data_IF_212643624879
#
_entry.id   IF_212643624879
#
_cell.length_a   1.000
_cell.length_b   1.000
_cell.length_c   1.000
_cell.angle_alpha   90.00
_cell.angle_beta   90.00
_cell.angle_gamma   90.00
#
_symmetry.space_group_name_H-M   'P 1'
#
loop_
_entity.id
_entity.type
_entity.pdbx_description
1 polymer ?
#
# COMPACT_ATOMS: atom_id res chain seq x y z
N UNK A 1 -15.07 -14.78 -10.37
CA UNK A 1 -13.71 -15.64 -10.17
C UNK A 1 -13.03 -15.58 -11.08
N UNK A 2 -13.16 -15.93 -12.57
CA UNK A 2 -12.61 -15.90 -13.94
C UNK A 2 -12.29 -14.87 -14.02
N UNK A 3 -12.97 -13.61 -14.15
CA UNK A 3 -12.60 -12.05 -14.55
C UNK A 3 -11.66 -11.96 -13.36
N UNK A 4 -12.12 -12.03 -12.11
CA UNK A 4 -10.83 -11.91 -10.99
C UNK A 4 -9.18 -12.06 -11.65
N UNK A 5 -9.41 -13.52 -11.59
CA UNK A 5 -7.95 -14.04 -11.88
C UNK A 5 -7.52 -14.00 -13.42
N UNK A 6 -8.58 -13.14 -14.01
CA UNK A 6 -8.02 -12.77 -15.62
C UNK A 6 -7.59 -11.08 -15.58
N UNK A 7 -8.05 -10.43 -14.58
CA UNK A 7 -7.31 -9.27 -13.95
C UNK A 7 -6.29 -9.17 -13.32
N UNK A 8 -5.86 -10.36 -12.73
CA UNK A 8 -4.63 -10.27 -11.54
C UNK A 8 -3.63 -10.97 -13.05
N UNK A 9 -3.93 -11.55 -13.94
CA UNK A 9 -3.07 -11.75 -15.28
C UNK A 9 -2.24 -10.84 -15.43
N UNK A 10 -3.44 -10.14 -16.53
CA UNK A 10 -2.83 -8.60 -16.98
C UNK A 10 -2.48 -7.91 -16.17
N UNK A 11 -2.66 -7.75 -14.77
CA UNK A 11 -1.74 -6.82 -13.77
C UNK A 11 -0.37 -7.46 -13.57
N UNK A 12 -0.34 -8.96 -13.55
CA UNK A 12 0.88 -9.40 -13.36
C UNK A 12 1.77 -9.38 -14.93
N UNK A 13 1.56 -9.57 -16.23
CA UNK A 13 1.97 -8.66 -17.52
C UNK A 13 2.58 -7.57 -17.36
N UNK A 14 1.45 -6.60 -17.36
CA UNK A 14 2.23 -5.53 -16.79
C UNK A 14 3.05 -4.94 -15.91
N UNK A 15 3.17 -5.36 -14.83
CA UNK A 15 4.09 -5.02 -14.26
C UNK A 15 5.74 -6.32 -14.66
N UNK A 16 5.67 -7.01 -15.16
CA UNK A 16 6.40 -8.04 -16.32
C UNK A 16 7.34 -6.98 -17.40
N UNK A 17 6.42 -6.51 -17.56
CA UNK A 17 6.79 -5.02 -19.23
C UNK A 17 7.33 -3.95 -18.44
N UNK A 18 6.87 -3.55 -17.22
CA UNK A 18 7.21 -2.54 -16.60
C UNK A 18 8.47 -2.70 -15.53
N UNK A 19 9.34 -4.43 -15.50
CA UNK A 19 10.62 -4.67 -15.11
C UNK A 19 11.19 -4.50 -16.27
N UNK A 20 11.11 -4.65 -17.24
CA UNK A 20 11.79 -4.73 -18.48
C UNK A 20 12.23 -3.24 -18.97
N UNK A 21 11.69 -2.04 -18.18
CA UNK A 21 11.54 -0.63 -18.63
C UNK A 21 12.12 0.33 -17.39
N UNK A 22 11.75 -0.09 -16.32
CA UNK A 22 12.17 0.98 -15.06
C UNK A 22 12.37 -0.25 -13.83
N UNK A 23 14.07 -0.77 -13.48
CA UNK A 23 14.11 -1.70 -12.09
C UNK A 23 13.58 -0.82 -11.04
N UNK A 24 12.15 -0.69 -10.93
CA UNK A 24 11.93 -0.09 -9.06
C UNK A 24 12.82 -1.18 -8.24
N UNK A 25 13.07 -2.20 -8.08
CA UNK A 25 14.22 -2.42 -6.93
C UNK A 25 15.55 -1.85 -6.66
N UNK A 26 15.87 -0.95 -8.05
CA UNK A 26 17.46 -0.38 -8.02
C UNK A 26 17.25 1.31 -7.11
N UNK A 27 15.89 1.74 -7.25
CA UNK A 27 15.89 2.86 -7.22
C UNK A 27 14.93 2.54 -5.54
N UNK A 28 15.37 1.26 -5.05
CA UNK A 28 14.91 1.34 -3.19
C UNK A 28 16.01 1.95 -2.47
N UNK A 29 15.68 3.06 -1.97
CA UNK A 29 16.43 3.87 -1.24
C UNK A 29 16.21 3.35 0.44
N UNK A 30 16.94 2.99 0.75
CA UNK A 30 17.52 2.19 2.37
C UNK A 30 16.84 2.72 3.51
N UNK A 31 16.26 2.33 4.31
CA UNK A 31 15.94 3.02 5.65
C UNK A 31 14.80 3.98 5.44
N UNK A 32 14.69 4.62 6.51
CA UNK A 32 13.28 5.67 6.62
C UNK A 32 12.76 6.39 5.53
N UNK A 33 13.51 6.80 4.60
CA UNK A 33 13.45 7.65 3.38
C UNK A 33 12.99 6.99 2.66
N UNK A 34 13.13 5.89 2.40
CA UNK A 34 12.73 4.81 1.30
C UNK A 34 11.39 4.59 1.78
N UNK A 35 11.05 3.97 2.69
CA UNK A 35 9.58 4.31 3.40
C UNK A 35 8.88 5.22 3.55
N UNK A 36 9.31 6.10 3.32
CA UNK A 36 8.49 7.71 2.74
C UNK A 36 8.30 8.30 1.98
N UNK A 37 9.08 7.58 0.92
CA UNK A 37 8.94 7.41 -0.84
C UNK A 37 7.55 6.50 -1.07
N UNK A 38 7.70 5.18 -0.64
CA UNK A 38 6.51 4.43 -0.76
C UNK A 38 5.25 4.70 -0.39
N UNK A 39 5.00 5.38 0.94
CA UNK A 39 4.42 5.91 1.27
C UNK A 39 3.42 7.09 0.32
N UNK A 40 4.23 7.58 0.18
CA UNK A 40 3.55 8.90 -1.05
C UNK A 40 3.46 8.13 -1.97
N UNK A 41 4.02 7.10 -2.77
CA UNK A 41 3.34 6.07 -4.00
C UNK A 41 2.08 5.91 -3.45
N UNK A 42 1.94 5.00 -2.67
CA UNK A 42 1.05 4.68 -1.92
C UNK A 42 -0.25 5.49 -2.18
N UNK A 43 0.23 6.61 -1.38
CA UNK A 43 -1.00 7.66 -1.45
C UNK A 43 -1.49 8.34 -3.07
N UNK A 44 -0.61 8.34 -3.34
CA UNK A 44 -0.51 9.21 -5.09
C UNK A 44 -1.65 8.00 -5.95
N UNK A 45 -1.10 6.48 -5.47
CA UNK A 45 -1.86 5.18 -6.28
C UNK A 45 -3.55 5.48 -5.95
N UNK A 46 -3.70 5.68 -4.29
CA UNK A 46 -4.61 5.27 -4.09
C UNK A 46 -5.84 6.59 -4.37
N UNK A 47 -5.29 7.92 -4.67
CA UNK A 47 -6.19 8.86 -5.01
C UNK A 47 -6.49 8.78 -6.13
N UNK A 48 -5.69 8.21 -7.65
CA UNK A 48 -5.65 7.69 -9.02
C UNK A 48 -6.96 6.85 -9.08
N UNK A 49 -6.62 5.80 -8.17
CA UNK A 49 -7.27 4.39 -8.63
C UNK A 49 -8.51 4.43 -8.08
N UNK A 50 -8.80 5.40 -6.57
CA UNK A 50 -9.73 5.47 -6.02
C UNK A 50 -10.72 4.23 -5.80
N UNK A 51 -9.60 2.74 -5.42
CA UNK A 51 -10.48 1.56 -5.09
C UNK A 51 -9.51 1.25 -4.31
N UNK A 52 -9.68 1.09 -2.96
CA UNK A 52 -8.75 0.09 -1.91
C UNK A 52 -8.80 -1.36 -2.26
N UNK A 53 -9.86 -2.24 -2.92
CA UNK A 53 -9.41 -3.42 -3.14
C UNK A 53 -8.31 -3.59 -4.14
N UNK A 54 -8.92 -2.73 -5.44
CA UNK A 54 -7.49 -2.34 -6.71
C UNK A 54 -6.85 -2.25 -6.33
N UNK A 55 -6.28 -1.26 -5.13
CA UNK A 55 -5.05 -0.55 -4.69
C UNK A 55 -4.03 -1.84 -4.08
N UNK A 56 -5.11 -2.55 -2.88
CA UNK A 56 -4.28 -3.29 -2.60
C UNK A 56 -4.21 -5.29 -3.52
N UNK A 57 -4.75 -5.48 -4.60
CA UNK A 57 -4.13 -6.43 -5.40
C UNK A 57 -3.54 -5.71 -6.26
N UNK A 58 -3.36 -4.20 -7.10
CA UNK A 58 -1.89 -4.05 -7.21
C UNK A 58 -0.26 -4.15 -6.58
N UNK A 59 -0.64 -3.59 -5.14
CA UNK A 59 0.58 -3.80 -4.34
C UNK A 59 0.98 -5.42 -3.72
N UNK A 60 -0.33 -6.30 -3.69
CA UNK A 60 0.33 -7.15 -3.84
C UNK A 60 0.71 -8.31 -4.54
N UNK A 61 0.33 -8.40 -5.88
CA UNK A 61 0.84 -8.78 -7.14
C UNK A 61 2.16 -8.01 -7.64
N UNK A 62 2.25 -6.95 -6.96
CA UNK A 62 3.46 -6.02 -7.50
C UNK A 62 5.14 -6.56 -6.19
N UNK A 63 4.30 -7.52 -5.14
CA UNK A 63 4.85 -7.86 -4.52
C UNK A 63 5.33 -9.39 -4.39
N UNK A 64 4.67 -10.33 -4.80
CA UNK A 64 4.53 -11.32 -5.54
C UNK A 64 5.22 -11.58 -7.09
N UNK A 65 5.88 -11.06 -7.75
CA UNK A 65 6.34 -10.80 -8.59
C UNK A 65 7.57 -10.06 -8.75
N UNK A 66 8.25 -9.94 -7.03
CA UNK A 66 9.57 -9.01 -6.66
C UNK A 66 10.10 -8.12 -7.48
N UNK A 67 9.03 -7.20 -7.47
CA UNK A 67 9.26 -6.17 -7.97
C UNK A 67 9.13 -4.87 -6.63
N UNK A 68 9.00 -5.04 -5.60
CA UNK A 68 9.06 -4.30 -4.83
C UNK A 68 9.39 -5.40 -2.96
N UNK A 69 10.13 -5.09 -2.52
CA UNK A 69 10.22 -5.71 -0.83
C UNK A 69 9.01 -5.78 -0.14
N UNK A 70 9.06 -6.41 0.73
CA UNK A 70 8.28 -6.73 1.72
C UNK A 70 7.93 -5.65 2.39
N UNK A 71 8.81 -4.62 2.92
CA UNK A 71 9.05 -3.57 3.90
C UNK A 71 8.18 -2.33 2.81
N UNK A 72 8.63 -2.60 1.72
CA UNK A 72 7.78 -1.29 0.29
C UNK A 72 6.64 -1.72 0.10
N UNK A 73 5.89 -2.87 0.20
CA UNK A 73 4.58 -3.21 0.50
C UNK A 73 3.91 -2.91 1.40
N UNK A 74 4.37 -3.04 2.72
CA UNK A 74 3.82 -2.68 4.17
C UNK A 74 3.91 -0.86 3.72
N UNK A 75 5.02 -0.15 3.41
CA UNK A 75 4.69 1.01 2.96
C UNK A 75 3.42 1.72 2.46
N UNK A 76 3.18 0.69 1.16
CA UNK A 76 2.73 1.37 -0.05
C UNK A 76 1.06 1.28 0.61
N UNK A 77 1.12 0.30 1.37
CA UNK A 77 -0.17 -0.24 2.10
C UNK A 77 -0.57 0.93 2.74
N UNK A 78 0.55 1.32 3.85
CA UNK A 78 -0.12 2.56 4.80
C UNK A 78 -0.40 3.77 4.07
N UNK A 79 0.53 4.34 3.09
CA UNK A 79 0.26 5.22 1.95
C UNK A 79 -1.08 4.64 1.40
N UNK A 80 -1.38 3.55 1.14
CA UNK A 80 -3.06 3.62 0.40
C UNK A 80 -3.96 4.18 1.11
N UNK A 81 -3.86 3.18 2.90
CA UNK A 81 -4.78 3.91 3.86
C UNK A 81 -4.93 5.54 3.68
N UNK A 82 -3.36 6.32 4.27
CA UNK A 82 -3.64 7.74 4.33
C UNK A 82 -4.70 8.33 3.01
N UNK A 83 -3.73 7.80 1.24
CA UNK A 83 -4.98 8.34 0.21
C UNK A 83 -6.25 8.52 0.12
N UNK A 84 -7.09 7.15 1.10
CA UNK A 84 -8.18 6.75 1.34
C UNK A 84 -9.08 8.76 1.84
N UNK A 85 -8.26 8.78 2.73
CA UNK A 85 -8.54 10.37 3.13
C UNK A 85 -8.95 11.41 1.78
N UNK A 86 -8.00 11.52 0.56
CA UNK A 86 -7.72 12.78 0.96
C UNK A 86 -9.05 12.37 -0.58
N UNK A 87 -9.75 11.31 -0.42
CA UNK A 87 -11.03 11.06 -1.37
C UNK A 87 -11.74 11.78 -0.42
N UNK A 88 -11.79 11.20 0.98
CA UNK A 88 -13.29 11.93 1.59
C UNK A 88 -13.31 13.51 1.94
N UNK A 89 -11.89 14.00 2.15
CA UNK A 89 -11.53 15.37 2.08
C UNK A 89 -11.96 16.11 0.52
N UNK A 90 -11.67 15.42 -0.57
CA UNK A 90 -12.41 16.21 -1.78
C UNK A 90 -13.85 15.75 -2.21
N UNK A 91 -14.37 15.03 -1.27
CA UNK A 91 -15.81 14.75 -1.15
C UNK A 91 -16.73 15.68 -0.36
N UNK A 92 -15.85 16.48 0.58
CA UNK A 92 -15.98 17.14 1.86
C UNK A 92 -16.19 18.94 1.80
N UNK A 93 -15.78 19.14 0.18
CA UNK A 93 -15.41 20.73 0.11
C UNK A 93 -16.42 21.25 -0.63
N UNK A 94 -17.91 20.57 -1.02
CA UNK A 94 -19.29 21.09 -1.53
C UNK A 94 -20.29 20.91 0.04
N UNK A 95 -19.96 20.56 1.14
CA UNK A 95 -20.99 19.88 2.09
C UNK A 95 -20.87 20.81 3.54
N UNK A 96 -21.67 20.71 4.25
CA UNK A 96 -22.13 22.07 5.31
C UNK A 96 -20.55 21.32 6.49
N UNK A 97 -20.30 22.00 7.25
CA UNK A 97 -19.65 22.19 8.63
C UNK A 97 -19.33 20.93 9.15
N UNK A 98 -20.25 20.06 9.07
CA UNK A 98 -20.01 18.59 9.78
C UNK A 98 -19.64 17.44 8.65
N UNK A 99 -20.07 17.43 7.59
CA UNK A 99 -19.34 16.82 6.46
C UNK A 99 -18.02 17.18 6.49
N UNK A 100 -17.64 18.54 6.62
CA UNK A 100 -16.06 19.08 6.53
C UNK A 100 -15.03 18.48 7.90
N UNK A 101 -16.04 18.66 9.23
CA UNK A 101 -15.34 18.07 10.19
C UNK A 101 -15.48 16.38 10.28
N UNK A 102 -15.91 15.84 9.44
CA UNK A 102 -15.93 14.04 9.48
C UNK A 102 -14.91 13.98 8.17
N UNK A 103 -14.89 14.90 7.75
CA UNK A 103 -13.42 14.36 6.90
C UNK A 103 -12.24 14.87 7.25
N UNK A 104 -12.34 15.36 8.15
CA UNK A 104 -10.86 16.41 8.81
C UNK A 104 -10.49 15.15 9.80
N UNK A 105 -11.81 14.15 11.02
CA UNK A 105 -11.35 13.68 11.79
C UNK A 105 -10.92 12.01 11.12
N UNK A 106 -11.45 11.79 10.22
CA UNK A 106 -10.98 11.22 9.18
C UNK A 106 -9.87 11.14 8.82
N UNK A 107 -8.73 12.27 8.22
CA UNK A 107 -7.90 12.57 8.18
C UNK A 107 -6.70 12.34 9.21
N UNK A 108 -6.99 12.83 10.18
CA UNK A 108 -6.47 12.72 11.51
C UNK A 108 -6.22 11.78 11.98
N UNK A 109 -7.28 10.50 11.88
CA UNK A 109 -7.18 9.12 12.74
C UNK A 109 -6.77 8.32 11.47
N UNK A 110 -6.54 8.40 10.34
CA UNK A 110 -5.88 8.06 9.15
C UNK A 110 -4.03 8.11 9.27
N UNK A 111 -3.88 9.34 9.50
CA UNK A 111 -2.17 10.15 10.18
C UNK A 111 -1.63 9.23 10.94
N UNK A 112 -3.13 9.51 12.14
CA UNK A 112 -2.44 8.89 13.75
C UNK A 112 -2.05 7.63 13.03
N UNK A 113 -2.86 6.67 12.52
CA UNK A 113 -2.69 5.27 12.48
C UNK A 113 -1.41 4.63 11.70
N UNK A 114 -1.94 5.33 10.82
CA UNK A 114 -0.02 5.49 10.00
C UNK A 114 0.86 5.48 10.67
N UNK A 115 1.09 7.13 11.20
CA UNK A 115 2.17 6.87 11.85
C UNK A 115 2.66 5.61 13.01
N UNK A 116 1.69 5.27 13.82
CA UNK A 116 1.63 3.77 14.73
C UNK A 116 2.36 3.01 13.98
N UNK A 117 1.78 2.58 12.72
CA UNK A 117 2.04 1.68 12.25
C UNK A 117 3.18 1.61 11.66
N UNK A 118 3.66 2.61 11.26
CA UNK A 118 5.16 2.74 11.16
C UNK A 118 5.73 2.87 11.90
N UNK A 119 5.83 3.40 13.07
CA UNK A 119 7.14 3.02 14.18
C UNK A 119 6.44 1.31 15.13
N UNK A 120 5.41 0.28 14.21
CA UNK A 120 5.11 -0.95 14.77
C UNK A 120 5.61 -1.73 14.09
N UNK A 121 5.55 -1.19 12.58
CA UNK A 121 6.20 -1.68 11.52
C UNK A 121 6.98 -2.95 11.89
N UNK A 122 8.20 -2.63 11.99
CA UNK A 122 9.26 -3.98 12.73
C UNK A 122 8.54 -5.11 13.51
N UNK A 123 8.13 -4.63 14.11
CA UNK A 123 7.36 -5.33 15.34
C UNK A 123 6.67 -6.27 15.14
N UNK A 124 5.70 -5.85 13.79
CA UNK A 124 4.66 -6.19 13.22
C UNK A 124 5.28 -7.79 12.08
N UNK A 125 6.10 -7.23 11.34
CA UNK A 125 7.35 -7.81 10.45
C UNK A 125 7.69 -9.49 11.47
N UNK A 126 8.48 -8.84 12.12
CA UNK A 126 9.02 -9.82 13.30
C UNK A 126 7.55 -10.91 13.49
N UNK A 127 6.60 -10.51 14.07
CA UNK A 127 5.95 -11.10 14.94
C UNK A 127 4.98 -12.04 13.97
N UNK A 128 5.48 -11.47 12.80
CA UNK A 128 4.01 -12.25 11.39
C UNK A 128 5.49 -13.29 11.07
N UNK A 129 6.91 -13.10 10.78
CA UNK A 129 7.75 -14.21 10.45
C UNK A 129 7.60 -14.69 11.38
N UNK A 130 8.10 -14.82 12.85
CA UNK A 130 7.86 -15.91 13.95
C UNK A 130 6.71 -16.81 13.51
N UNK A 131 5.54 -16.41 13.62
CA UNK A 131 4.23 -17.13 13.25
C UNK A 131 4.28 -17.81 12.20
N UNK A 132 4.57 -17.19 11.09
CA UNK A 132 4.92 -18.08 9.83
C UNK A 132 5.81 -19.57 9.90
N UNK A 133 6.97 -19.38 10.88
CA UNK A 133 7.83 -20.09 11.53
C UNK A 133 7.14 -21.40 11.57
N UNK A 134 6.36 -20.87 13.05
CA UNK A 134 5.63 -21.95 13.75
C UNK A 134 4.81 -22.81 12.75
N UNK A 135 3.99 -22.15 11.96
CA UNK A 135 2.80 -22.97 11.26
C UNK A 135 3.95 -23.28 9.69
N UNK A 136 5.08 -23.51 9.82
CA UNK A 136 5.68 -24.46 8.87
C UNK A 136 5.58 -24.04 7.21
N UNK A 137 5.37 -22.88 7.09
CA UNK A 137 5.12 -21.94 5.90
C UNK A 137 6.17 -21.22 5.77
N UNK A 138 6.58 -21.97 4.10
CA UNK A 138 8.00 -22.03 3.57
C UNK A 138 8.42 -20.63 3.09
N UNK A 139 9.65 -20.24 3.59
CA UNK A 139 10.24 -19.23 3.38
C UNK A 139 10.25 -18.58 2.27
N UNK A 140 9.44 -19.16 0.98
CA UNK A 140 9.98 -18.86 -0.32
C UNK A 140 8.71 -18.78 -1.20
N UNK A 141 7.23 -19.09 -0.35
CA UNK A 141 5.83 -18.68 -0.88
C UNK A 141 5.71 -17.50 -1.35
#
# INVERSE_FOLDING_TARGET
MGFLFLGIHYMKEGFAVFRDTINLAEYTIPGLKGLLIFILIGVTTTVIIQSSDATMAIIITALAVHQISYENSLALAIGANIGTTITAILSAIGVNVEGKRLAAAHLIFNVITACVALLMMQQFIMAVDYLARIVHIAEDD
#
